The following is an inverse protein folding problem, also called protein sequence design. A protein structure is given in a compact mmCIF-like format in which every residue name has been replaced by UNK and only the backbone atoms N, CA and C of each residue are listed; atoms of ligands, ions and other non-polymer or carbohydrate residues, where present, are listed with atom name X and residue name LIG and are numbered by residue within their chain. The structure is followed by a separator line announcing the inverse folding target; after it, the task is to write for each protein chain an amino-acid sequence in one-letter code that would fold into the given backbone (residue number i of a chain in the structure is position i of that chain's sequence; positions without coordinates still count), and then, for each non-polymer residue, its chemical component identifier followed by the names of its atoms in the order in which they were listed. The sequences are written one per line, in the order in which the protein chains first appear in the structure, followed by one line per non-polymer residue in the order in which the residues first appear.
data_IF_084099065144
#
_entry.id   IF_084099065144
#
_cell.length_a   1.000
_cell.length_b   1.000
_cell.length_c   1.000
_cell.angle_alpha   90.00
_cell.angle_beta   90.00
_cell.angle_gamma   90.00
#
_symmetry.space_group_name_H-M   'P 1'
#
loop_
_entity.id
_entity.type
_entity.pdbx_description
1 polymer ?
#
# COMPACT_ATOMS: atom_id res chain seq x y z
N UNK A 1 19.89 -2.83 -14.91
CA UNK A 1 20.83 -2.20 -15.66
C UNK A 1 21.37 -0.88 -14.48
N UNK A 2 22.63 -0.66 -14.98
CA UNK A 2 23.05 0.60 -14.31
C UNK A 2 22.41 1.60 -13.78
N UNK A 3 21.51 2.14 -14.71
CA UNK A 3 20.28 3.36 -13.70
C UNK A 3 19.58 2.84 -12.61
N UNK A 4 18.90 1.68 -12.96
CA UNK A 4 18.05 1.27 -11.56
C UNK A 4 19.44 0.81 -10.79
N UNK A 5 20.64 0.66 -10.44
CA UNK A 5 21.42 0.53 -9.52
C UNK A 5 21.67 2.04 -8.96
N UNK A 6 21.91 2.67 -9.85
CA UNK A 6 21.98 4.26 -9.44
C UNK A 6 20.29 4.94 -8.59
N UNK A 7 19.55 4.70 -9.54
CA UNK A 7 18.40 5.10 -8.77
C UNK A 7 18.05 4.27 -7.54
N UNK A 8 18.23 3.16 -7.25
CA UNK A 8 18.46 2.42 -5.40
C UNK A 8 19.32 3.42 -4.66
N UNK A 9 20.45 3.40 -5.50
CA UNK A 9 21.48 3.70 -4.44
C UNK A 9 21.32 5.13 -3.84
N UNK A 10 20.97 6.16 -4.89
CA UNK A 10 20.14 8.14 -4.77
C UNK A 10 19.24 7.38 -3.76
N UNK A 11 18.30 6.54 -4.03
CA UNK A 11 17.32 6.98 -2.80
C UNK A 11 17.35 6.19 -1.08
N UNK A 12 18.60 5.09 -1.53
CA UNK A 12 18.91 4.63 0.12
C UNK A 12 19.79 5.90 0.58
N UNK A 13 20.41 6.57 -0.09
CA UNK A 13 21.02 8.06 1.00
C UNK A 13 19.97 9.00 1.41
N UNK A 14 19.32 9.57 0.30
CA UNK A 14 17.79 9.83 0.64
C UNK A 14 17.16 9.12 2.02
N UNK A 15 16.74 8.37 1.91
CA UNK A 15 15.95 7.54 3.22
C UNK A 15 17.18 7.43 4.35
N UNK A 16 18.32 7.28 4.13
CA UNK A 16 19.42 7.82 5.44
C UNK A 16 19.55 8.81 6.12
N UNK A 17 19.06 9.93 5.02
CA UNK A 17 20.04 11.60 5.36
C UNK A 17 18.62 11.76 5.67
N UNK A 18 17.19 11.87 4.91
CA UNK A 18 16.13 13.04 5.25
C UNK A 18 15.18 11.66 6.32
N UNK A 19 14.91 10.55 5.69
CA UNK A 19 13.74 9.72 6.71
C UNK A 19 14.45 9.01 7.64
N UNK A 20 15.56 8.48 7.82
CA UNK A 20 15.76 7.59 9.00
C UNK A 20 15.74 8.40 9.98
N UNK A 21 16.39 9.81 10.30
CA UNK A 21 16.73 10.81 11.36
C UNK A 21 15.60 10.91 12.53
N UNK A 22 14.21 11.05 11.37
CA UNK A 22 13.15 11.37 12.07
C UNK A 22 11.99 10.10 12.67
N UNK A 23 12.23 8.72 11.69
CA UNK A 23 11.56 7.85 12.30
C UNK A 23 10.91 7.41 13.79
N UNK A 24 12.20 7.15 14.62
CA UNK A 24 12.44 7.16 15.50
C UNK A 24 11.39 8.04 16.62
N UNK A 25 11.60 9.14 16.02
CA UNK A 25 10.67 10.22 17.18
C UNK A 25 8.81 10.18 16.83
N UNK A 26 9.01 10.45 15.36
CA UNK A 26 7.16 10.30 14.97
C UNK A 26 7.08 9.06 15.37
N UNK A 27 7.43 8.21 15.16
CA UNK A 27 6.47 6.48 15.64
C UNK A 27 6.79 6.79 17.12
N UNK A 28 7.22 7.17 18.22
CA UNK A 28 6.95 7.07 19.51
C UNK A 28 5.80 7.84 19.85
N UNK A 29 5.57 9.14 19.02
CA UNK A 29 4.49 9.95 19.62
C UNK A 29 3.81 10.28 18.26
N UNK A 30 3.72 9.08 17.49
CA UNK A 30 2.78 8.43 16.39
C UNK A 30 2.18 9.61 15.97
N UNK A 31 3.22 10.66 15.11
CA UNK A 31 2.93 11.72 14.82
C UNK A 31 3.47 11.05 13.22
N UNK A 32 1.90 11.38 12.10
CA UNK A 32 2.09 11.32 10.91
C UNK A 32 3.32 11.62 10.10
N UNK A 33 3.78 10.41 9.08
CA UNK A 33 5.01 11.65 8.31
C UNK A 33 4.78 12.57 7.64
N UNK A 34 5.52 13.53 7.83
CA UNK A 34 5.34 14.97 6.95
C UNK A 34 5.21 14.49 5.20
N UNK A 35 4.02 15.80 4.52
CA UNK A 35 3.52 15.50 3.67
C UNK A 35 4.88 15.88 2.88
N UNK A 36 6.01 16.51 3.08
CA UNK A 36 7.05 16.61 2.34
C UNK A 36 7.80 15.42 2.00
N UNK A 37 8.09 14.72 2.52
CA UNK A 37 8.25 13.12 2.50
C UNK A 37 7.28 12.54 1.45
N UNK A 38 6.20 12.50 1.59
CA UNK A 38 4.85 11.79 1.02
C UNK A 38 5.08 11.96 -0.50
N UNK A 39 5.45 13.48 -0.66
CA UNK A 39 5.50 14.18 -2.25
C UNK A 39 6.93 13.91 -2.76
N UNK A 40 7.98 13.33 -2.09
CA UNK A 40 9.41 13.33 -2.36
C UNK A 40 9.62 11.62 -2.86
N UNK A 41 8.11 11.17 -2.52
CA UNK A 41 8.26 9.64 -3.09
C UNK A 41 8.05 9.56 -4.29
N UNK A 42 7.02 10.82 -4.94
CA UNK A 42 6.75 10.66 -6.17
C UNK A 42 8.13 10.93 -7.34
N UNK A 43 8.83 11.72 -7.02
CA UNK A 43 10.28 11.95 -7.76
C UNK A 43 11.24 10.36 -7.71
N UNK A 44 11.02 9.35 -6.98
CA UNK A 44 11.44 8.02 -6.85
C UNK A 44 10.13 7.36 -7.45
N UNK A 45 9.60 7.54 -7.96
CA UNK A 45 8.69 6.30 -8.28
C UNK A 45 7.45 5.62 -7.92
N UNK A 46 7.51 5.75 -5.90
CA UNK A 46 6.48 5.24 -5.54
C UNK A 46 5.26 5.79 -6.09
N UNK A 47 4.68 6.50 -6.65
CA UNK A 47 3.39 7.37 -7.38
C UNK A 47 3.67 7.14 -8.18
N UNK A 48 2.59 6.23 -8.93
CA UNK A 48 2.66 6.44 -10.18
C UNK A 48 3.56 5.92 -11.33
N UNK A 49 5.24 4.98 -10.43
CA UNK A 49 6.23 4.82 -11.03
C UNK A 49 6.03 3.72 -11.96
N UNK A 50 5.38 2.57 -11.86
CA UNK A 50 4.44 1.61 -12.54
C UNK A 50 4.06 1.68 -13.82
N UNK A 51 3.16 2.95 -13.92
CA UNK A 51 2.33 3.24 -15.11
C UNK A 51 2.89 3.91 -16.12
N UNK A 52 2.73 3.71 -17.42
CA UNK A 52 2.79 4.12 -18.36
C UNK A 52 3.23 5.68 -18.69
N UNK A 53 4.60 5.94 -19.39
CA UNK A 53 4.24 7.42 -19.84
C UNK A 53 3.26 8.43 -20.33
N UNK A 54 2.31 7.71 -20.80
CA UNK A 54 1.15 7.87 -21.46
C UNK A 54 0.10 8.20 -20.35
N UNK A 55 -0.07 7.73 -19.17
CA UNK A 55 -0.37 8.34 -18.00
C UNK A 55 -0.08 9.07 -16.93
N UNK A 56 1.33 9.47 -17.36
CA UNK A 56 2.03 10.52 -16.36
C UNK A 56 2.87 9.50 -15.69
N UNK A 57 3.09 8.31 -15.77
CA UNK A 57 3.95 7.35 -14.89
C UNK A 57 5.78 7.35 -15.57
N UNK A 58 6.11 6.68 -15.08
CA UNK A 58 7.86 6.49 -15.37
C UNK A 58 7.75 4.97 -15.87
N UNK A 59 7.09 4.34 -16.07
CA UNK A 59 7.27 2.75 -16.95
C UNK A 59 8.50 2.23 -16.07
N UNK A 60 8.68 1.80 -14.59
CA UNK A 60 9.14 0.96 -14.00
C UNK A 60 8.75 -0.40 -14.04
N UNK A 61 9.85 -1.05 -13.93
CA UNK A 61 9.75 -2.51 -13.89
C UNK A 61 8.87 -2.87 -12.33
N UNK A 62 8.69 -4.35 -12.21
CA UNK A 62 7.86 -4.31 -10.97
C UNK A 62 8.92 -4.92 -9.76
N UNK A 63 10.57 -5.39 -10.24
CA UNK A 63 11.47 -5.45 -9.88
C UNK A 63 12.49 -4.20 -9.06
N UNK A 64 12.36 -3.32 -10.18
CA UNK A 64 12.56 -1.83 -9.58
C UNK A 64 12.04 -1.18 -8.77
N UNK A 65 10.73 -1.59 -8.77
CA UNK A 65 9.51 -0.74 -7.53
C UNK A 65 9.60 -1.64 -6.57
N UNK A 66 9.51 -2.84 -6.47
CA UNK A 66 9.52 -3.52 -5.55
C UNK A 66 10.95 -3.46 -4.53
N UNK A 67 12.26 -3.26 -5.14
CA UNK A 67 13.65 -2.92 -4.44
C UNK A 67 13.26 -1.61 -3.70
N UNK A 68 12.64 -0.37 -4.22
CA UNK A 68 12.36 0.88 -3.80
C UNK A 68 11.69 0.30 -2.48
N UNK A 69 10.51 -0.29 -2.67
CA UNK A 69 9.98 -0.32 -1.97
C UNK A 69 10.09 -1.05 -0.51
N UNK A 70 11.05 -1.91 -0.40
CA UNK A 70 11.66 -2.91 0.19
C UNK A 70 12.72 -2.06 1.06
N UNK A 71 13.56 -0.81 0.63
CA UNK A 71 14.26 0.34 0.89
C UNK A 71 13.47 1.21 1.94
N UNK A 72 12.09 1.49 1.64
CA UNK A 72 11.51 2.48 2.33
C UNK A 72 10.90 1.71 3.53
N UNK A 73 10.54 0.24 2.93
CA UNK A 73 9.86 -0.31 4.49
C UNK A 73 10.78 -0.53 5.22
N UNK A 74 12.02 -0.92 5.35
CA UNK A 74 13.44 -1.34 5.90
C UNK A 74 13.53 0.29 6.82
N UNK A 75 13.16 1.35 6.35
CA UNK A 75 13.99 2.32 7.11
C UNK A 75 12.33 2.90 7.57
N UNK A 76 11.23 2.81 6.96
CA UNK A 76 9.67 3.54 7.60
C UNK A 76 8.77 2.82 7.02
N UNK A 77 8.35 2.02 7.38
CA UNK A 77 7.31 0.72 7.38
C UNK A 77 5.82 1.36 7.34
N UNK A 78 5.64 1.99 8.66
CA UNK A 78 4.15 3.63 8.34
C UNK A 78 4.45 4.35 7.13
N UNK A 79 5.74 4.92 6.49
CA UNK A 79 5.70 5.77 5.12
C UNK A 79 5.20 4.77 4.13
N UNK A 80 5.78 3.73 4.19
CA UNK A 80 5.66 3.14 2.69
C UNK A 80 4.20 2.35 2.84
N UNK A 81 3.84 2.03 4.05
CA UNK A 81 1.99 1.36 4.29
C UNK A 81 1.44 2.72 3.49
N UNK A 82 1.57 3.99 3.89
CA UNK A 82 0.88 5.26 3.37
C UNK A 82 0.83 5.75 1.77
N UNK A 83 2.22 5.09 1.32
CA UNK A 83 2.54 5.49 -0.11
C UNK A 83 1.80 4.31 -0.96
N UNK A 84 1.71 3.15 -0.39
CA UNK A 84 1.14 1.80 -1.28
C UNK A 84 -0.21 1.58 -1.23
N UNK A 85 -0.67 2.41 -0.35
CA UNK A 85 -2.43 2.29 0.17
C UNK A 85 -2.82 3.51 -1.43
N UNK A 86 -2.27 4.76 -1.26
CA UNK A 86 -2.42 5.76 -2.63
C UNK A 86 -2.04 5.18 -3.70
N UNK A 87 -0.39 4.61 -4.32
CA UNK A 87 -0.17 4.22 -5.13
C UNK A 87 -1.24 2.89 -5.19
N UNK A 88 -2.18 2.11 -4.66
CA UNK A 88 -2.85 1.03 -5.28
C UNK A 88 -4.06 1.62 -5.52
N UNK A 89 -4.67 2.82 -5.07
CA UNK A 89 -6.13 3.72 -5.51
C UNK A 89 -5.50 4.43 -6.80
N UNK A 90 -4.37 5.11 -7.02
CA UNK A 90 -3.71 5.63 -8.14
C UNK A 90 -3.81 4.92 -9.25
N UNK A 91 -3.75 3.85 -9.25
CA UNK A 91 -3.58 2.44 -10.48
C UNK A 91 -4.83 1.74 -10.61
N UNK A 92 -5.65 1.83 -9.44
CA UNK A 92 -6.70 1.50 -9.99
C UNK A 92 -8.03 2.86 -10.70
N UNK A 93 -7.85 3.76 -10.25
CA UNK A 93 -8.06 5.35 -11.14
C UNK A 93 -7.52 5.46 -12.55
N UNK A 94 -6.36 4.93 -12.37
CA UNK A 94 -5.62 5.10 -13.74
C UNK A 94 -6.10 4.10 -14.91
N UNK A 95 -6.42 2.87 -14.30
CA UNK A 95 -6.49 1.99 -15.34
C UNK A 95 -7.79 1.79 -15.68
N UNK A 96 -8.70 2.01 -14.48
CA UNK A 96 -10.39 1.63 -14.78
C UNK A 96 -11.55 2.61 -14.56
N UNK A 97 -10.40 3.98 -13.99
CA UNK A 97 -11.28 5.18 -14.10
C UNK A 97 -11.73 5.89 -15.61
N UNK A 98 -12.84 6.30 -15.20
CA UNK A 98 -13.35 7.37 -16.57
C UNK A 98 -12.51 8.75 -16.86
N UNK A 99 -12.18 9.13 -17.90
CA UNK A 99 -11.14 10.06 -18.60
C UNK A 99 -11.43 11.41 -17.21
N UNK A 100 -12.84 11.75 -17.05
CA UNK A 100 -12.75 12.55 -16.08
C UNK A 100 -12.20 12.41 -14.58
N UNK A 101 -12.74 11.24 -14.53
CA UNK A 101 -12.24 10.37 -12.97
C UNK A 101 -10.69 10.71 -13.17
N UNK A 102 -9.76 10.65 -14.04
CA UNK A 102 -8.43 10.40 -14.25
C UNK A 102 -7.87 11.64 -14.21
N UNK A 103 -8.38 12.79 -15.32
CA UNK A 103 -7.95 14.03 -15.29
C UNK A 103 -8.43 14.84 -13.40
N UNK A 104 -9.30 14.67 -12.91
CA UNK A 104 -9.51 14.72 -11.55
C UNK A 104 -8.62 14.74 -10.79
N UNK A 105 -8.45 12.86 -10.41
CA UNK A 105 -7.47 12.89 -9.11
C UNK A 105 -6.32 12.40 -9.70
N UNK A 106 -5.96 12.02 -10.90
CA UNK A 106 -4.15 11.49 -10.72
C UNK A 106 -3.25 12.24 -10.39
N UNK A 107 -3.32 13.51 -11.04
CA UNK A 107 -2.46 14.74 -10.68
C UNK A 107 -2.05 14.99 -9.27
N UNK A 108 -2.82 15.18 -8.59
CA UNK A 108 -2.86 15.67 -7.08
C UNK A 108 -1.93 14.19 -6.56
N UNK A 109 -3.13 12.83 -7.11
CA UNK A 109 -2.32 11.59 -6.18
C UNK A 109 -1.23 11.34 -6.61
N UNK A 110 -0.71 11.43 -7.91
CA UNK A 110 0.80 11.54 -8.08
C UNK A 110 1.50 11.99 -7.73
N UNK A 111 1.73 13.49 -7.58
CA UNK A 111 2.48 14.29 -7.08
C UNK A 111 2.41 14.15 -5.25
N UNK A 112 1.51 13.01 -4.68
CA UNK A 112 1.54 12.97 -3.33
C UNK A 112 1.01 14.26 -2.13
N UNK A 113 0.10 14.82 -3.11
CA UNK A 113 -0.85 16.19 -2.56
C UNK A 113 -1.51 15.56 -1.89
N UNK A 114 -2.07 14.39 -2.78
CA UNK A 114 -3.37 13.87 -2.03
C UNK A 114 -3.18 12.35 -1.61
N UNK A 115 -3.76 11.90 -0.54
CA UNK A 115 -3.54 10.70 0.06
C UNK A 115 -4.89 10.00 -0.21
N UNK A 116 -4.79 8.45 0.00
CA UNK A 116 -6.14 7.73 -0.63
C UNK A 116 -6.29 6.22 0.39
N UNK A 117 -7.36 5.88 0.42
CA UNK A 117 -7.53 5.09 1.26
C UNK A 117 -7.75 3.82 0.16
N UNK A 118 -7.86 2.30 0.17
CA UNK A 118 -8.54 1.30 0.02
C UNK A 118 -9.65 0.76 0.82
N UNK A 119 -11.14 0.51 0.60
CA UNK A 119 -12.19 0.36 1.19
C UNK A 119 -12.86 -1.03 1.11
N UNK A 120 -12.13 -2.07 1.08
CA UNK A 120 -12.73 -3.48 0.98
C UNK A 120 -13.50 -3.85 2.11
N UNK A 121 -12.29 -4.30 3.45
CA UNK A 121 -12.15 -5.22 4.63
C UNK A 121 -13.40 -4.24 5.50
N UNK A 122 -14.05 -5.44 5.87
CA UNK A 122 -15.34 -5.26 6.81
C UNK A 122 -15.21 -5.97 8.19
N UNK A 123 -16.06 -5.67 8.98
CA UNK A 123 -15.83 -6.32 10.57
C UNK A 123 -16.33 -7.54 10.48
N UNK A 124 -17.12 -8.18 9.36
CA UNK A 124 -17.53 -9.66 9.28
C UNK A 124 -17.23 -10.24 7.79
N UNK A 125 -15.93 -9.44 7.27
CA UNK A 125 -15.87 -9.86 5.44
C UNK A 125 -14.02 -9.59 5.66
N UNK A 126 -13.19 -10.55 5.83
CA UNK A 126 -11.60 -10.69 5.64
C UNK A 126 -11.51 -11.20 4.21
N UNK A 127 -11.56 -12.60 5.17
CA UNK A 127 -10.54 -13.56 3.80
C UNK A 127 -11.85 -13.90 2.85
N UNK A 128 -13.17 -13.68 3.00
CA UNK A 128 -13.92 -14.09 1.78
C UNK A 128 -14.56 -12.92 1.43
N UNK A 129 -13.71 -12.32 0.59
CA UNK A 129 -13.90 -10.44 0.17
C UNK A 129 -15.16 -10.06 -0.66
N UNK A 130 -15.41 -11.87 -1.38
CA UNK A 130 -16.74 -11.74 -1.58
C UNK A 130 -18.07 -11.49 -0.96
N UNK A 131 -18.19 -11.89 0.41
CA UNK A 131 -19.09 -11.53 1.02
C UNK A 131 -19.31 -10.08 1.44
N UNK A 132 -19.00 -9.00 0.84
CA UNK A 132 -19.17 -7.31 0.95
C UNK A 132 -20.20 -6.84 1.69
N UNK A 133 -21.24 -6.65 2.73
CA UNK A 133 -21.97 -6.00 3.26
C UNK A 133 -22.59 -4.76 2.72
N UNK A 134 -21.02 -3.99 2.87
CA UNK A 134 -21.53 -2.66 2.79
C UNK A 134 -22.34 -2.45 1.33
N UNK A 135 -23.49 -1.56 1.13
CA UNK A 135 -24.75 -1.58 0.00
C UNK A 135 -24.43 0.02 -0.35
N UNK A 136 -24.74 -0.01 -1.49
CA UNK A 136 -24.75 1.41 -2.76
C UNK A 136 -26.43 1.28 -3.54
N UNK A 137 -27.33 2.06 -3.02
CA UNK A 137 -28.22 1.93 -4.09
C UNK A 137 -28.45 2.94 -4.93
N UNK A 138 -29.13 2.87 -5.87
CA UNK A 138 -29.55 3.79 -6.82
C UNK A 138 -30.32 4.68 -6.12
N UNK A 139 -30.11 6.46 -6.45
CA UNK A 139 -30.98 7.32 -5.85
C UNK A 139 -31.68 7.62 -7.16
N UNK A 140 -33.04 7.66 -6.61
CA UNK A 140 -33.65 8.21 -8.02
C UNK A 140 -33.85 9.25 -8.41
N UNK A 141 -33.77 10.42 -7.27
CA UNK A 141 -33.70 11.71 -7.04
C UNK A 141 -32.33 12.57 -7.64
N UNK A 142 -31.46 11.75 -7.76
CA UNK A 142 -29.95 12.42 -8.15
C UNK A 142 -29.23 11.71 -9.00
N UNK A 143 -29.93 10.50 -9.65
CA UNK A 143 -29.59 9.65 -10.96
C UNK A 143 -28.02 9.08 -10.06
N UNK A 144 -27.67 9.16 -9.21
CA UNK A 144 -26.10 8.81 -7.99
C UNK A 144 -26.77 7.39 -7.41
N UNK A 145 -25.99 6.94 -6.52
CA UNK A 145 -25.99 6.29 -5.04
C UNK A 145 -26.54 6.37 -3.99
N UNK A 146 -26.95 6.24 -3.62
CA UNK A 146 -26.64 5.73 -1.49
C UNK A 146 -25.57 4.75 -0.69
N UNK A 147 -24.57 5.39 -0.21
CA UNK A 147 -23.87 4.09 0.26
C UNK A 147 -23.81 4.08 1.65
N UNK A 148 -24.43 2.89 2.02
CA UNK A 148 -24.51 2.62 3.77
C UNK A 148 -23.55 1.64 3.67
N UNK A 149 -22.65 1.32 4.88
CA UNK A 149 -22.14 0.08 5.44
C UNK A 149 -20.96 0.58 6.16
N UNK A 150 -20.07 -0.16 6.72
CA UNK A 150 -18.78 -0.22 7.27
C UNK A 150 -17.46 -0.82 6.87
N UNK A 151 -15.85 -0.09 6.62
CA UNK A 151 -15.44 -0.66 6.48
C UNK A 151 -13.99 -0.57 7.72
N UNK A 152 -13.46 -1.40 7.73
CA UNK A 152 -12.58 -1.77 9.21
C UNK A 152 -11.32 -2.20 8.28
N UNK A 153 -10.43 -1.70 9.80
CA UNK A 153 -8.85 -1.60 9.10
C UNK A 153 -8.49 -1.30 8.11
N UNK A 154 -8.65 -0.16 7.72
CA UNK A 154 -8.42 0.61 6.40
C UNK A 154 -6.91 1.46 6.55
N UNK A 155 -5.76 1.44 6.40
CA UNK A 155 -5.06 1.91 5.83
C UNK A 155 -4.78 3.49 5.18
N UNK A 156 -4.50 4.35 6.04
CA UNK A 156 -5.01 5.63 5.54
C UNK A 156 -6.28 6.30 6.06
N UNK A 157 -7.38 5.29 6.11
CA UNK A 157 -8.57 5.92 6.60
C UNK A 157 -8.77 6.58 7.39
N UNK A 158 -8.53 7.03 8.15
CA UNK A 158 -8.34 8.33 9.25
C UNK A 158 -7.91 9.62 8.44
N UNK A 159 -6.69 9.51 7.76
CA UNK A 159 -5.91 11.08 7.14
C UNK A 159 -6.30 11.31 5.53
N UNK A 160 -6.82 10.00 4.74
CA UNK A 160 -6.63 9.92 3.11
C UNK A 160 -7.97 11.10 3.27
N UNK A 161 -7.83 12.48 1.88
CA UNK A 161 -8.31 12.67 1.26
C UNK A 161 -9.90 12.09 0.52
N UNK A 162 -9.41 11.30 0.36
CA UNK A 162 -10.46 10.05 -1.00
C UNK A 162 -9.72 9.07 -0.79
N UNK A 163 -10.80 8.07 -1.38
CA UNK A 163 -10.42 6.19 -1.73
C UNK A 163 -11.78 5.68 -2.55
N UNK A 164 -11.29 4.62 -2.71
CA UNK A 164 -12.13 3.24 -3.49
C UNK A 164 -12.69 2.51 -2.52
N UNK A 165 -13.87 2.57 -2.28
CA UNK A 165 -14.87 1.68 -1.48
C UNK A 165 -15.90 0.75 -2.30
N UNK A 166 -15.49 -0.59 -1.81
CA UNK A 166 -16.11 -1.95 -2.61
C UNK A 166 -17.37 -1.78 -1.69
N UNK A 167 -18.54 -1.64 -2.68
CA UNK A 167 -20.26 -2.32 -2.17
C UNK A 167 -21.04 -2.99 -2.94
N UNK A 168 -21.71 -3.34 -2.32
CA UNK A 168 -22.47 -4.50 -3.45
C UNK A 168 -23.81 -3.95 -3.89
N UNK A 169 -24.31 -3.45 -5.01
CA UNK A 169 -25.02 -2.48 -5.87
C UNK A 169 -26.28 -3.86 -6.92
N UNK A 170 -25.94 -5.00 -6.49
CA UNK A 170 -27.34 -5.89 -6.98
C UNK A 170 -28.42 -5.95 -5.66
N UNK A 171 -29.78 -6.06 -6.13
CA UNK A 171 -30.75 -6.88 -5.39
C UNK A 171 -31.30 -8.56 -5.65
N UNK A 172 -30.78 -8.72 -4.30
CA UNK A 172 -30.57 -10.62 -4.63
C UNK A 172 -29.42 -11.28 -4.70
N UNK A 173 -29.45 -12.84 -4.83
CA UNK A 173 -27.99 -13.84 -4.61
C UNK A 173 -26.84 -13.14 -5.92
N UNK A 174 -27.39 -12.74 -6.52
CA UNK A 174 -25.84 -11.60 -7.47
C UNK A 174 -25.10 -11.35 -6.36
N UNK A 175 -24.02 -11.25 -6.16
CA UNK A 175 -23.36 -10.60 -5.01
C UNK A 175 -22.41 -9.67 -6.01
N UNK A 176 -22.81 -8.96 -7.00
CA UNK A 176 -22.04 -7.80 -8.00
C UNK A 176 -22.10 -6.94 -6.88
N UNK A 177 -20.55 -6.40 -6.87
CA UNK A 177 -19.92 -5.81 -6.22
C UNK A 177 -18.96 -4.60 -6.99
N UNK A 178 -19.44 -3.60 -7.18
CA UNK A 178 -18.79 -2.29 -7.69
C UNK A 178 -17.86 -1.46 -7.00
N UNK A 179 -17.24 -0.46 -7.41
CA UNK A 179 -16.12 0.16 -6.67
C UNK A 179 -16.59 1.81 -6.87
N UNK A 180 -16.72 2.86 -5.97
CA UNK A 180 -16.94 3.77 -5.83
C UNK A 180 -15.78 5.04 -5.04
N UNK A 181 -15.58 6.13 -6.09
CA UNK A 181 -14.61 7.22 -5.60
C UNK A 181 -15.58 7.89 -4.27
N UNK A 182 -14.73 7.27 -3.06
CA UNK A 182 -15.32 8.40 -2.19
C UNK A 182 -14.78 9.45 -1.24
N UNK A 183 -15.04 10.56 -1.47
CA UNK A 183 -14.22 11.91 -0.72
C UNK A 183 -14.80 12.22 0.59
N UNK A 184 -13.57 12.51 1.72
CA UNK A 184 -13.48 12.63 2.71
C UNK A 184 -14.76 13.65 3.26
N UNK A 185 -14.72 14.09 2.51
CA UNK A 185 -15.82 15.91 2.80
C UNK A 185 -17.37 15.28 2.66
N UNK A 186 -17.65 14.41 1.76
CA UNK A 186 -18.69 13.37 1.51
C UNK A 186 -20.17 13.73 3.00
N UNK A 187 -21.18 14.44 3.05
CA UNK A 187 -21.85 14.19 4.25
C UNK A 187 -22.13 12.64 4.36
N UNK A 188 -22.69 12.91 5.28
CA UNK A 188 -22.61 10.90 6.36
C UNK A 188 -21.50 10.16 6.46
N UNK A 189 -20.06 10.52 5.51
CA UNK A 189 -19.21 9.50 5.69
C UNK A 189 -17.80 10.13 6.94
N UNK A 190 -18.26 9.41 7.68
CA UNK A 190 -17.10 9.39 9.18
C UNK A 190 -15.92 8.52 8.88
N UNK A 191 -14.95 8.34 10.02
CA UNK A 191 -13.56 7.50 9.94
C UNK A 191 -12.83 7.86 11.59
N UNK A 192 -13.04 6.58 12.36
CA UNK A 192 -12.30 6.73 13.59
C UNK A 192 -11.25 5.72 13.49
N UNK A 193 -9.84 6.03 14.20
CA UNK A 193 -8.76 5.17 14.78
C UNK A 193 -9.21 3.97 14.70
N UNK A 194 -8.50 3.10 14.23
CA UNK A 194 -8.28 1.80 15.45
C UNK A 194 -6.97 1.65 15.33
N UNK A 195 -6.83 1.32 16.55
CA UNK A 195 -5.71 0.96 17.37
C UNK A 195 -4.93 -0.18 16.98
N UNK A 196 -4.03 -0.17 16.54
CA UNK A 196 -2.39 -1.01 15.99
C UNK A 196 -1.56 -0.83 16.93
N UNK A 197 -0.98 -2.54 17.13
CA UNK A 197 0.43 -2.92 17.21
C UNK A 197 1.66 -1.98 17.11
N UNK A 198 1.67 -2.25 15.21
CA UNK A 198 2.58 -1.57 14.84
C UNK A 198 2.54 -0.20 14.03
N UNK A 199 3.68 -0.27 13.08
CA UNK A 199 3.38 1.21 12.45
C UNK A 199 2.20 2.14 12.33
N UNK A 200 2.26 2.79 13.98
CA UNK A 200 1.68 3.30 14.61
C UNK A 200 1.38 5.19 13.77
N UNK A 201 2.65 5.89 12.58
CA UNK A 201 2.35 6.56 11.90
C UNK A 201 1.57 6.28 10.67
N UNK A 202 1.23 4.90 10.67
CA UNK A 202 -0.19 4.91 9.52
C UNK A 202 -1.51 4.50 9.82
N UNK A 203 -1.85 5.20 10.70
CA UNK A 203 -3.13 4.67 10.97
C UNK A 203 -4.00 4.17 10.50
N UNK A 204 -4.94 3.07 11.11
CA UNK A 204 -6.23 2.11 10.79
C UNK A 204 -7.60 3.11 10.57
N UNK A 205 -8.01 2.90 9.93
CA UNK A 205 -9.45 3.72 9.89
C UNK A 205 -10.65 2.81 10.34
N UNK A 206 -11.50 2.60 10.85
CA UNK A 206 -13.14 2.09 11.10
C UNK A 206 -13.82 3.15 10.31
N UNK A 207 -14.42 2.99 9.04
CA UNK A 207 -14.88 3.76 8.20
C UNK A 207 -16.29 3.80 8.65
N UNK A 208 -17.10 4.56 8.38
CA UNK A 208 -19.03 4.64 8.38
C UNK A 208 -19.18 5.50 7.56
N UNK A 209 -20.19 4.72 6.86
CA UNK A 209 -21.07 5.55 5.81
C UNK A 209 -22.40 5.43 5.66
N UNK A 210 -22.85 6.14 6.21
CA UNK A 210 -24.18 7.06 6.78
C UNK A 210 -25.28 7.27 5.64
N UNK A 211 -25.68 6.65 5.16
CA UNK A 211 -26.23 7.20 3.46
C UNK A 211 -25.44 8.45 2.39
N UNK A 212 -24.41 8.04 2.46
CA UNK A 212 -23.56 8.89 1.59
C UNK A 212 -24.43 8.98 0.28
N UNK A 213 -24.36 10.46 -0.26
CA UNK A 213 -25.18 10.49 -1.36
C UNK A 213 -23.48 10.67 -2.62
N UNK A 214 -23.57 9.63 -3.31
CA UNK A 214 -22.67 9.28 -4.64
C UNK A 214 -23.25 9.95 -5.36
N UNK A 215 -22.37 10.77 -6.63
CA UNK A 215 -22.58 11.38 -7.99
C UNK A 215 -22.24 9.85 -8.56
N UNK A 216 -23.17 9.62 -9.89
CA UNK A 216 -23.32 8.38 -10.91
C UNK A 216 -21.90 8.75 -11.39
N UNK A 217 -20.68 9.37 -11.75
CA UNK A 217 -20.01 9.88 -12.15
C UNK A 217 -18.39 9.18 -10.92
N UNK A 218 -19.10 8.94 -9.42
CA UNK A 218 -17.81 8.06 -8.72
C UNK A 218 -18.00 6.59 -9.10
N UNK A 219 -18.91 6.27 -9.28
CA UNK A 219 -18.57 4.21 -10.23
C UNK A 219 -17.12 4.14 -11.37
N UNK A 220 -16.33 3.83 -10.70
CA UNK A 220 -15.23 2.91 -11.18
C UNK A 220 -16.05 1.74 -12.69
N UNK A 221 -15.46 2.45 -13.26
CA UNK A 221 -15.80 1.04 -14.50
C UNK A 221 -16.97 0.45 -14.70
N UNK A 222 -17.65 -0.79 -14.94
CA UNK A 222 -18.87 -0.80 -15.01
C UNK A 222 -19.66 -1.26 -13.78
N UNK A 223 -20.88 -1.13 -13.17
CA UNK A 223 -21.38 -1.83 -12.01
C UNK A 223 -21.56 -3.38 -11.75
N UNK A 224 -21.15 -3.92 -10.68
CA UNK A 224 -20.86 -5.28 -10.60
C UNK A 224 -19.53 -5.91 -11.00
N UNK A 225 -18.98 -5.23 -11.35
CA UNK A 225 -17.52 -5.75 -12.22
C UNK A 225 -16.39 -5.31 -10.98
N UNK A 226 -16.83 -4.64 -9.75
CA UNK A 226 -15.68 -4.40 -9.17
C UNK A 226 -14.78 -5.25 -8.46
N UNK A 227 -15.06 -6.76 -8.18
CA UNK A 227 -14.15 -7.83 -7.73
C UNK A 227 -13.57 -8.23 -8.61
N UNK A 228 -13.37 -8.00 -9.54
CA UNK A 228 -12.12 -8.83 -10.53
C UNK A 228 -11.38 -7.63 -10.45
N UNK A 229 -11.37 -6.26 -10.55
CA UNK A 229 -10.56 -5.41 -10.35
C UNK A 229 -9.57 -5.76 -8.91
N UNK A 230 -10.54 -5.89 -7.76
CA UNK A 230 -10.40 -5.89 -6.28
C UNK A 230 -9.60 -6.92 -6.10
N UNK A 231 -9.14 -8.50 -7.31
CA UNK A 231 -8.24 -9.54 -6.99
C UNK A 231 -7.55 -9.25 -7.94
N UNK A 232 -7.66 -8.12 -9.40
CA UNK A 232 -5.98 -8.13 -9.75
C UNK A 232 -4.91 -7.05 -9.04
N UNK A 233 -5.76 -6.22 -8.23
CA UNK A 233 -4.74 -5.12 -7.10
C UNK A 233 -4.17 -6.33 -6.27
N UNK A 234 -4.82 -6.76 -5.45
CA UNK A 234 -5.03 -7.98 -4.49
C UNK A 234 -3.65 -8.34 -4.73
N UNK A 235 -3.39 -9.20 -6.39
CA UNK A 235 -2.41 -10.22 -6.67
C UNK A 235 -1.41 -9.15 -6.73
N UNK A 236 -1.39 -8.21 -7.24
CA UNK A 236 0.24 -6.99 -7.24
C UNK A 236 0.40 -6.56 -5.65
N UNK A 237 -0.51 -6.59 -5.10
CA UNK A 237 -0.58 -6.20 -3.36
C UNK A 237 0.64 -7.03 -2.73
N UNK A 238 0.28 -8.59 -3.03
CA UNK A 238 0.97 -9.80 -2.53
C UNK A 238 2.42 -9.70 -3.00
N UNK A 239 2.71 -9.57 -3.98
CA UNK A 239 4.28 -9.33 -4.38
C UNK A 239 5.14 -8.38 -4.09
N UNK A 240 4.21 -7.12 -4.00
CA UNK A 240 4.84 -6.14 -2.93
C UNK A 240 5.59 -6.25 -1.53
N UNK A 241 4.19 -6.90 -1.03
CA UNK A 241 4.51 -7.35 0.65
C UNK A 241 5.54 -8.38 0.52
N UNK A 242 5.76 -8.85 -0.49
CA UNK A 242 6.97 -9.82 0.37
C UNK A 242 8.16 -9.02 -0.13
N UNK A 243 8.25 -7.85 -1.13
CA UNK A 243 9.41 -7.43 -1.02
C UNK A 243 9.47 -6.26 0.41
N UNK A 244 8.52 -5.99 0.87
CA UNK A 244 8.59 -5.26 2.64
C UNK A 244 8.66 -6.00 3.33
N UNK A 245 8.44 -6.80 3.61
CA UNK A 245 8.75 -8.16 4.41
C UNK A 245 10.36 -8.24 4.60
N UNK A 246 10.42 -8.92 3.47
CA UNK A 246 12.12 -8.45 3.04
C UNK A 246 12.97 -7.61 3.61
N UNK A 247 12.65 -5.98 3.13
CA UNK A 247 13.13 -4.88 3.36
C UNK A 247 13.70 -4.90 5.19
N UNK A 248 12.40 -5.01 5.81
CA UNK A 248 12.14 -4.92 7.23
C UNK A 248 13.20 -6.27 7.68
N UNK A 249 13.00 -7.15 7.42
CA UNK A 249 13.97 -8.19 7.62
C UNK A 249 15.68 -8.06 7.62
N UNK A 250 15.35 -7.63 6.31
CA UNK A 250 16.97 -6.85 5.99
C UNK A 250 17.27 -5.82 7.00
N UNK A 251 16.52 -5.03 7.32
CA UNK A 251 17.37 -3.90 8.40
C UNK A 251 17.37 -4.35 9.84
N UNK A 252 16.28 -5.53 10.50
CA UNK A 252 16.31 -6.00 11.54
C UNK A 252 17.37 -7.21 11.52
N UNK A 253 17.79 -7.50 10.52
CA UNK A 253 19.37 -8.28 10.30
C UNK A 253 20.89 -7.60 10.30
N UNK A 254 21.00 -6.59 9.92
CA UNK A 254 21.72 -5.77 9.90
C UNK A 254 21.51 -4.89 11.20
N UNK A 255 20.78 -4.83 12.24
CA UNK A 255 20.77 -4.33 13.54
C UNK A 255 21.36 -5.25 14.31
N UNK A 256 20.79 -6.66 13.91
CA UNK A 256 21.23 -8.09 14.79
C UNK A 256 22.80 -8.32 14.82
N UNK A 257 23.81 -7.93 13.19
CA UNK A 257 25.12 -8.01 13.26
C UNK A 257 25.68 -6.55 13.72
N UNK A 258 24.91 -5.56 13.70
CA UNK A 258 25.62 -4.63 14.48
C UNK A 258 25.76 -4.42 15.80
N UNK A 259 24.43 -4.92 16.45
CA UNK A 259 24.81 -5.60 18.09
C UNK A 259 25.64 -6.35 18.58
N UNK A 260 25.60 -7.57 17.73
CA UNK A 260 26.20 -8.40 17.74
C UNK A 260 27.65 -8.28 17.80
N UNK A 261 28.05 -7.68 17.48
CA UNK A 261 29.35 -6.84 16.65
C UNK A 261 29.74 -6.41 17.92
N UNK A 262 28.87 -5.40 18.61
CA UNK A 262 29.43 -4.46 19.38
C UNK A 262 29.16 -5.15 21.16
N UNK A 263 27.79 -5.83 21.44
CA UNK A 263 27.32 -6.34 22.81
C UNK A 263 28.79 -7.44 23.26
N UNK A 264 29.07 -6.83 24.31
CA UNK A 264 30.30 -7.84 24.90
C UNK A 264 29.67 -8.59 26.10
N UNK A 265 29.92 -9.82 26.43
CA UNK A 265 29.87 -11.07 27.00
C UNK A 265 30.88 -11.90 27.66
N UNK A 266 31.31 -12.30 28.42
CA UNK A 266 32.70 -13.15 29.02
C UNK A 266 33.90 -12.47 28.41
N UNK A 267 34.40 -11.06 28.46
CA UNK A 267 35.32 -10.19 27.52
C UNK A 267 35.36 -10.10 26.26
N UNK A 268 34.19 -10.55 25.58
CA UNK A 268 34.33 -10.44 23.86
C UNK A 268 33.12 -10.26 23.33
N UNK A 269 33.02 -10.01 22.25
CA UNK A 269 31.63 -9.73 21.55
C UNK A 269 30.49 -10.91 21.63
N UNK A 270 29.59 -10.88 21.66
CA UNK A 270 28.66 -11.73 21.25
C UNK A 270 28.07 -12.51 20.50
N UNK A 271 28.37 -11.66 19.12
CA UNK A 271 28.94 -12.49 17.65
C UNK A 271 30.01 -13.36 17.64
N UNK A 272 30.77 -13.83 19.25
CA UNK A 272 31.79 -14.63 18.89
C UNK A 272 31.42 -15.75 19.13
N UNK A 273 30.05 -16.09 19.74
CA UNK A 273 29.57 -17.03 20.21
C UNK A 273 28.55 -18.26 19.57
N UNK A 274 29.24 -18.96 19.39
CA UNK A 274 28.15 -19.89 17.75
C UNK A 274 26.90 -19.76 17.81
N UNK A 275 26.33 -20.23 19.10
CA UNK A 275 24.60 -20.29 19.18
C UNK A 275 24.21 -19.06 18.71
N UNK A 276 24.89 -17.62 18.57
CA UNK A 276 24.40 -16.40 17.86
C UNK A 276 25.03 -15.90 16.66
N UNK A 277 26.17 -16.88 16.27
CA UNK A 277 26.31 -17.25 14.73
C UNK A 277 25.36 -18.11 14.11
N UNK A 278 25.01 -18.86 14.85
CA UNK A 278 23.52 -19.80 13.81
C UNK A 278 22.57 -18.73 14.01
N UNK A 279 22.32 -18.39 14.41
CA UNK A 279 20.74 -17.17 14.71
C UNK A 279 21.10 -15.78 13.57
N UNK A 280 22.39 -15.60 13.54
CA UNK A 280 22.91 -14.55 12.60
C UNK A 280 22.42 -15.15 10.96
N UNK A 281 23.23 -16.33 11.20
CA UNK A 281 23.85 -17.39 9.97
C UNK A 281 21.78 -17.82 9.11
N UNK A 282 21.13 -18.02 10.27
CA UNK A 282 19.95 -18.30 9.79
C UNK A 282 18.92 -16.67 9.19
N UNK A 283 19.32 -15.66 10.12
CA UNK A 283 18.51 -14.74 9.37
C UNK A 283 18.61 -14.27 8.14
N UNK A 284 20.09 -14.20 8.05
CA UNK A 284 20.90 -14.11 6.50
C UNK A 284 20.19 -14.74 5.12
N UNK A 285 20.01 -16.54 5.64
CA UNK A 285 19.53 -17.32 5.00
C UNK A 285 18.32 -16.99 4.62
N UNK A 286 17.09 -16.42 5.74
CA UNK A 286 15.48 -15.89 5.54
C UNK A 286 15.62 -14.67 4.42
N UNK A 287 16.55 -13.86 4.67
CA UNK A 287 16.86 -12.60 4.05
C UNK A 287 16.61 -12.78 2.63
N UNK A 288 17.82 -13.64 2.26
CA UNK A 288 18.10 -13.79 1.00
C UNK A 288 17.62 -14.79 0.50
N UNK A 289 16.42 -15.66 0.71
CA UNK A 289 15.15 -16.18 0.34
C UNK A 289 14.21 -15.53 -0.35
N UNK A 290 14.02 -14.85 0.86
CA UNK A 290 12.80 -14.15 0.79
C UNK A 290 12.58 -13.20 -0.16
N UNK A 291 14.11 -12.59 -0.85
CA UNK A 291 14.43 -11.29 -1.43
C UNK A 291 14.49 -12.06 -2.99
N UNK A 292 15.16 -13.03 -2.88
CA UNK A 292 15.18 -13.82 -4.49
C UNK A 292 13.97 -13.86 -5.01
N UNK A 293 12.96 -15.03 -3.64
CA UNK A 293 11.35 -15.18 -4.24
C UNK A 293 10.54 -14.11 -4.42
N UNK A 294 10.86 -13.36 -3.97
CA UNK A 294 10.04 -11.94 -4.25
C UNK A 294 10.67 -10.96 -5.70
N UNK A 295 11.79 -11.10 -6.09
CA UNK A 295 12.06 -11.07 -7.46
C UNK A 295 11.97 -12.10 -8.35
N UNK A 296 11.53 -12.92 -8.05
CA UNK A 296 11.30 -14.09 -9.04
C UNK A 296 9.61 -14.02 -9.37
N UNK A 297 9.01 -13.39 -8.44
CA UNK A 297 7.41 -13.52 -8.24
C UNK A 297 7.45 -11.54 -9.48
N UNK A 298 8.46 -10.78 -9.27
CA UNK A 298 8.02 -9.27 -9.80
C UNK A 298 8.55 -9.45 -11.41
N UNK A 299 9.94 -10.48 -11.27
CA UNK A 299 10.40 -11.13 -13.29
C UNK A 299 8.93 -11.61 -13.52
N UNK A 300 8.32 -12.36 -12.78
CA UNK A 300 6.88 -13.39 -13.74
C UNK A 300 6.12 -12.24 -14.06
N UNK A 301 6.02 -10.90 -13.22
CA UNK A 301 4.56 -10.37 -13.49
C UNK A 301 5.26 -9.57 -15.15
N UNK A 302 6.74 -8.71 -14.77
CA UNK A 302 7.07 -8.02 -15.80
C UNK A 302 7.21 -8.79 -17.07
N UNK A 303 7.14 -10.18 -17.24
CA UNK A 303 7.35 -11.22 -18.40
C UNK A 303 5.63 -11.43 -18.54
N UNK A 304 5.03 -10.75 -18.18
CA UNK A 304 3.18 -11.47 -18.41
C UNK A 304 3.12 -13.13 -18.33
N UNK A 305 4.37 -13.67 -17.13
CA UNK A 305 4.14 -15.36 -17.42
C UNK A 305 3.17 -15.64 -17.20
N UNK A 306 2.59 -16.53 -17.91
CA UNK A 306 0.97 -17.56 -17.29
C UNK A 306 0.99 -17.99 -15.87
N UNK A 307 2.05 -18.30 -14.88
CA UNK A 307 2.31 -18.80 -14.02
C UNK A 307 2.48 -17.60 -13.17
N UNK A 308 2.69 -16.29 -13.39
CA UNK A 308 2.84 -15.12 -12.37
C UNK A 308 2.09 -15.50 -11.05
N UNK A 309 0.92 -15.78 -10.93
CA UNK A 309 0.16 -15.55 -9.83
C UNK A 309 0.06 -16.82 -8.76
N UNK A 310 1.04 -17.98 -9.51
CA UNK A 310 1.92 -18.69 -8.68
C UNK A 310 2.86 -18.35 -7.60
N UNK A 311 3.14 -17.11 -8.19
CA UNK A 311 4.91 -16.65 -7.43
C UNK A 311 4.07 -15.76 -6.72
N UNK A 312 3.13 -14.70 -6.90
CA UNK A 312 2.17 -14.39 -5.93
C UNK A 312 0.93 -14.47 -4.81
#
# INVERSE_FOLDING_TARGET
ADWQRAASDAFADYLARDVAPIVGAHERERRLPPRELVRAMSGYGLLGGLLPEALGGQGLDHVTYGTLLAQLAGTWASLRSMISTSNLVLSIIAERGSAEQRERFLPALMRGDTLAFFGLTEPNVGSDASGVETRAERDPASGGWRLRGRKLYISNGVHADLGVVFARTGSGADHAVSAFIVERGMAGFSAREVYAMGMHCCPLGELLFDDVLLPAANLIGAEGQAFAIAKHYLNLGRCFVAYVCAGVSEAAYKEACRYAGQRQQFGRPIGQFQLVQQMVADMMTRVESSRLLAARAADALDRKSADAQRWC
#
